data_IF_417725761725
#
_entry.id   IF_417725761725
#
_cell.length_a   1.000
_cell.length_b   1.000
_cell.length_c   1.000
_cell.angle_alpha   90.00
_cell.angle_beta   90.00
_cell.angle_gamma   90.00
#
_symmetry.space_group_name_H-M   'P 1'
#
loop_
_entity.id
_entity.type
_entity.pdbx_description
1 polymer ?
#
# COMPACT_ATOMS: atom_id res chain seq x y z
N UNK A 1 -7.63 10.22 -32.96
CA UNK A 1 -8.08 11.25 -31.51
C UNK A 1 -9.15 11.34 -31.04
N UNK A 2 -9.77 11.72 -30.36
CA UNK A 2 -11.41 11.81 -29.15
C UNK A 2 -11.45 12.60 -29.69
N UNK A 3 -12.94 12.51 -30.39
CA UNK A 3 -13.78 13.70 -30.78
C UNK A 3 -14.15 14.41 -29.76
N UNK A 4 -13.79 13.81 -28.22
CA UNK A 4 -14.04 15.28 -27.12
C UNK A 4 -13.45 15.19 -26.16
N UNK A 5 -13.37 16.37 -25.82
CA UNK A 5 -12.31 16.70 -24.41
C UNK A 5 -12.70 15.40 -23.50
N UNK A 6 -12.01 15.65 -22.13
CA UNK A 6 -11.87 14.61 -20.83
C UNK A 6 -11.74 14.89 -19.66
N UNK A 7 -11.97 16.48 -19.33
CA UNK A 7 -11.55 17.07 -18.45
C UNK A 7 -13.05 16.94 -17.80
N UNK A 8 -12.86 16.70 -16.54
CA UNK A 8 -14.12 16.21 -15.05
C UNK A 8 -15.37 17.51 -15.23
N UNK A 9 -14.68 18.43 -15.14
CA UNK A 9 -16.22 19.16 -15.29
C UNK A 9 -16.89 19.57 -16.85
N UNK A 10 -16.45 18.59 -17.54
CA UNK A 10 -17.91 18.19 -18.95
C UNK A 10 -18.87 17.39 -18.16
N UNK A 11 -18.35 16.69 -16.76
CA UNK A 11 -19.75 15.51 -16.53
C UNK A 11 -20.40 16.31 -15.21
N UNK A 12 -19.90 16.69 -14.13
CA UNK A 12 -20.05 17.41 -12.83
C UNK A 12 -19.28 17.76 -12.04
N UNK A 13 -19.38 18.47 -10.36
CA UNK A 13 -18.52 18.48 -9.69
C UNK A 13 -17.79 17.25 -9.16
N UNK A 14 -18.99 16.25 -9.18
CA UNK A 14 -18.30 15.02 -7.94
C UNK A 14 -17.01 14.34 -8.89
N UNK A 15 -17.40 14.34 -10.24
CA UNK A 15 -16.17 13.48 -11.19
C UNK A 15 -14.66 14.82 -10.81
N UNK A 16 -15.00 16.24 -10.82
CA UNK A 16 -13.42 16.84 -10.48
C UNK A 16 -13.11 16.24 -9.52
N UNK A 17 -14.08 16.21 -8.15
CA UNK A 17 -13.46 15.55 -6.47
C UNK A 17 -13.21 14.56 -6.69
N UNK A 18 -13.36 13.39 -7.23
CA UNK A 18 -12.57 12.14 -7.51
C UNK A 18 -11.63 12.22 -8.51
N UNK A 19 -11.75 12.78 -9.44
CA UNK A 19 -10.56 13.00 -10.03
C UNK A 19 -9.20 13.50 -8.94
N UNK A 20 -9.51 14.69 -8.20
CA UNK A 20 -8.54 15.05 -7.59
C UNK A 20 -8.22 13.99 -6.49
N UNK A 21 -8.98 12.99 -5.44
CA UNK A 21 -9.19 12.35 -4.88
C UNK A 21 -7.68 11.17 -5.57
N UNK A 22 -8.35 10.99 -6.34
CA UNK A 22 -7.33 9.36 -6.99
C UNK A 22 -6.11 10.23 -7.12
N UNK A 23 -6.14 10.99 -8.10
CA UNK A 23 -4.12 11.44 -8.00
C UNK A 23 -4.21 11.95 -7.28
N UNK A 24 -4.55 12.31 -6.08
CA UNK A 24 -3.53 12.80 -4.77
C UNK A 24 -3.22 11.36 -3.87
N UNK A 25 -4.40 10.52 -4.15
CA UNK A 25 -3.80 9.02 -3.97
C UNK A 25 -2.59 8.53 -4.82
N UNK A 26 -2.66 8.72 -6.06
CA UNK A 26 -1.73 7.98 -7.22
C UNK A 26 -0.03 8.46 -6.52
N UNK A 27 0.29 10.09 -6.04
CA UNK A 27 1.24 10.58 -6.03
C UNK A 27 1.90 10.22 -4.58
N UNK A 28 0.89 10.60 -3.46
CA UNK A 28 1.61 9.57 -2.50
C UNK A 28 1.53 8.18 -2.06
N UNK A 29 0.99 7.35 -3.52
CA UNK A 29 1.44 5.73 -3.96
C UNK A 29 2.70 5.69 -4.35
N UNK A 30 3.42 7.02 -4.92
CA UNK A 30 4.48 6.70 -6.10
C UNK A 30 5.57 6.29 -5.48
N UNK A 31 5.93 6.68 -4.26
CA UNK A 31 7.36 5.20 -3.69
C UNK A 31 7.11 3.69 -4.05
N UNK A 32 5.96 3.32 -3.44
CA UNK A 32 5.44 2.29 -3.73
C UNK A 32 5.18 1.51 -5.42
N UNK A 33 4.62 2.64 -6.07
CA UNK A 33 4.40 2.47 -7.75
C UNK A 33 5.24 2.43 -8.71
N UNK A 34 6.75 3.17 -7.78
CA UNK A 34 7.63 3.16 -8.88
C UNK A 34 8.84 2.08 -8.51
N UNK A 35 8.69 1.85 -7.41
CA UNK A 35 9.42 0.19 -7.27
C UNK A 35 8.71 -0.88 -7.49
N UNK A 36 7.80 -1.16 -8.14
CA UNK A 36 6.73 -1.85 -8.91
C UNK A 36 7.21 -1.85 -10.39
N UNK A 37 7.77 -0.38 -10.67
CA UNK A 37 8.10 0.00 -12.21
C UNK A 37 9.75 -0.40 -12.09
N UNK A 38 10.40 -0.74 -11.32
CA UNK A 38 11.75 -0.73 -11.25
C UNK A 38 11.49 -2.24 -11.29
N UNK A 39 10.92 -3.13 -10.83
CA UNK A 39 10.71 -4.63 -10.70
C UNK A 39 10.58 -5.18 -12.46
N UNK A 40 9.16 -4.47 -12.75
CA UNK A 40 9.04 -4.69 -13.89
C UNK A 40 10.21 -4.20 -15.04
N UNK A 41 11.16 -3.42 -15.05
CA UNK A 41 12.22 -3.20 -15.64
C UNK A 41 13.53 -4.07 -15.63
N UNK A 42 13.48 -4.45 -14.23
CA UNK A 42 14.71 -5.05 -14.20
C UNK A 42 14.05 -7.02 -14.15
N UNK A 43 13.24 -7.33 -13.72
CA UNK A 43 12.40 -8.45 -13.66
C UNK A 43 11.72 -9.23 -14.81
N UNK A 44 11.42 -8.16 -15.79
CA UNK A 44 9.98 -8.05 -16.40
C UNK A 44 8.85 -8.58 -15.66
N UNK A 45 8.39 -8.98 -14.22
CA UNK A 45 7.36 -8.37 -13.75
C UNK A 45 6.57 -7.25 -13.88
N UNK A 46 5.45 -7.67 -14.34
CA UNK A 46 4.22 -6.26 -15.09
C UNK A 46 3.71 -5.16 -13.29
N UNK A 47 3.40 -4.03 -13.61
CA UNK A 47 3.16 -3.28 -12.64
C UNK A 47 1.74 -4.02 -12.04
N UNK A 48 0.83 -3.94 -13.54
CA UNK A 48 -0.44 -4.47 -13.57
C UNK A 48 -0.38 -6.77 -13.71
N UNK A 49 -0.69 -6.93 -12.60
CA UNK A 49 -0.41 -8.04 -12.92
C UNK A 49 -1.71 -9.16 -13.04
N UNK A 50 -2.02 -10.28 -13.46
CA UNK A 50 -3.19 -10.95 -13.32
C UNK A 50 -3.11 -11.85 -12.45
N UNK A 51 -4.29 -11.65 -11.71
CA UNK A 51 -4.11 -12.26 -10.16
C UNK A 51 -3.10 -14.26 -10.29
N UNK A 52 -3.97 -14.88 -11.49
CA UNK A 52 -2.67 -16.11 -11.79
C UNK A 52 -1.38 -16.12 -11.82
N UNK A 53 -0.72 -15.03 -12.09
CA UNK A 53 0.64 -14.76 -12.07
C UNK A 53 0.79 -14.59 -10.76
N UNK A 54 0.35 -13.39 -9.90
CA UNK A 54 0.43 -13.45 -7.92
C UNK A 54 0.24 -14.29 -7.57
N UNK A 55 -1.07 -15.37 -7.48
CA UNK A 55 -1.27 -16.68 -6.79
C UNK A 55 -1.38 -18.19 -7.98
N UNK A 56 -0.31 -18.49 -8.13
CA UNK A 56 -0.58 -19.60 -9.49
C UNK A 56 -0.92 -20.36 -8.90
N UNK A 57 -0.73 -20.76 -7.56
CA UNK A 57 -1.35 -22.41 -6.88
C UNK A 57 -2.95 -21.96 -6.29
N UNK A 58 -3.35 -20.85 -6.78
CA UNK A 58 -4.63 -20.84 -6.52
C UNK A 58 -5.60 -20.63 -7.22
N UNK A 59 -6.04 -21.76 -7.96
CA UNK A 59 -7.38 -22.13 -8.62
C UNK A 59 -8.32 -21.31 -8.95
N UNK A 60 -8.75 -20.93 -8.16
CA UNK A 60 -9.79 -19.38 -8.16
C UNK A 60 -9.42 -17.96 -8.48
N UNK A 61 -7.99 -18.33 -9.43
CA UNK A 61 -7.11 -16.93 -9.61
C UNK A 61 -7.50 -17.32 -11.54
N UNK A 62 -7.61 -18.58 -11.43
CA UNK A 62 -6.82 -19.10 -13.27
C UNK A 62 -8.29 -18.11 -14.18
N UNK A 63 -9.12 -17.91 -13.72
CA UNK A 63 -9.73 -16.87 -14.79
C UNK A 63 -10.33 -15.69 -14.25
N UNK A 64 -9.50 -15.15 -13.28
CA UNK A 64 -10.01 -13.88 -12.55
C UNK A 64 -9.17 -12.94 -13.88
N UNK A 65 -10.36 -11.72 -14.18
CA UNK A 65 -10.21 -10.70 -15.39
C UNK A 65 -10.90 -9.35 -15.33
N UNK A 66 -11.63 -9.33 -13.83
CA UNK A 66 -11.60 -7.90 -13.68
C UNK A 66 -11.58 -7.56 -12.16
N UNK A 67 -10.11 -7.84 -11.85
CA UNK A 67 -9.60 -7.31 -10.99
C UNK A 67 -8.06 -7.75 -11.11
N UNK A 68 -6.81 -7.51 -10.66
CA UNK A 68 -5.65 -7.43 -10.42
C UNK A 68 -4.68 -6.73 -9.44
N UNK A 69 -4.08 -7.27 -9.33
CA UNK A 69 -2.70 -6.88 -8.33
C UNK A 69 -1.92 -5.74 -9.02
N UNK A 70 -1.68 -4.73 -7.98
CA UNK A 70 -1.34 -3.41 -8.65
C UNK A 70 0.30 -3.27 -7.76
N UNK A 71 1.36 -3.53 -8.71
CA UNK A 71 2.67 -4.78 -8.09
C UNK A 71 2.24 -5.72 -7.10
N UNK A 72 3.06 -5.78 -6.21
CA UNK A 72 2.89 -7.22 -5.26
C UNK A 72 2.02 -7.22 -4.06
N UNK A 73 1.50 -6.12 -3.73
CA UNK A 73 1.10 -6.07 -2.40
C UNK A 73 -0.50 -5.33 -2.08
N UNK A 74 -0.57 -4.74 -3.68
CA UNK A 74 -2.16 -3.81 -3.52
C UNK A 74 -3.05 -5.14 -4.85
N UNK A 75 -4.22 -5.39 -4.59
CA UNK A 75 -5.36 -6.06 -5.07
C UNK A 75 -6.33 -4.88 -5.50
N UNK A 76 -6.68 -4.92 -6.52
CA UNK A 76 -7.59 -3.37 -7.27
C UNK A 76 -8.38 -4.04 -8.24
N UNK A 77 -9.71 -4.02 -7.70
CA UNK A 77 -10.75 -4.68 -8.31
C UNK A 77 -11.94 -3.54 -8.55
N UNK A 78 -11.84 -3.11 -10.19
CA UNK A 78 -12.43 -1.90 -10.58
C UNK A 78 -14.47 -2.10 -10.34
N UNK A 79 -15.26 -1.00 -10.30
CA UNK A 79 -16.32 -1.19 -10.24
C UNK A 79 -16.81 -0.76 -11.97
N UNK A 80 -17.70 -1.66 -12.07
CA UNK A 80 -17.72 -2.27 -13.19
C UNK A 80 -19.24 -1.63 -13.86
N UNK A 81 -20.57 -1.90 -12.55
CA UNK A 81 -21.64 -1.63 -12.57
C UNK A 81 -21.98 -0.27 -12.43
N UNK A 82 -23.52 0.67 -12.90
CA UNK A 82 -23.99 1.77 -12.57
C UNK A 82 -24.71 1.51 -10.94
N UNK A 83 -24.64 0.39 -10.82
CA UNK A 83 -25.39 0.04 -9.30
C UNK A 83 -24.31 0.27 -7.95
N UNK A 84 -23.19 0.16 -8.60
CA UNK A 84 -21.90 0.23 -7.47
C UNK A 84 -21.45 -0.85 -6.81
N UNK A 85 -22.39 -1.35 -7.71
CA UNK A 85 -22.02 -3.33 -6.60
C UNK A 85 -20.79 -3.90 -7.73
N UNK A 86 -19.76 -4.35 -6.66
CA UNK A 86 -18.44 -5.40 -7.18
C UNK A 86 -18.67 -6.86 -6.69
N UNK A 87 -18.15 -7.53 -7.86
CA UNK A 87 -17.94 -9.03 -7.09
C UNK A 87 -16.05 -9.43 -7.34
N UNK A 88 -15.69 -9.89 -6.49
CA UNK A 88 -14.44 -9.57 -6.84
C UNK A 88 -14.09 -10.84 -5.53
N UNK A 89 -13.04 -11.65 -6.06
CA UNK A 89 -12.17 -12.61 -4.80
C UNK A 89 -11.08 -11.73 -4.27
N UNK A 90 -10.88 -12.69 -2.88
CA UNK A 90 -9.71 -12.55 -2.00
C UNK A 90 -8.81 -13.76 -1.67
N UNK A 91 -7.77 -14.12 -2.60
CA UNK A 91 -6.88 -15.13 -1.79
C UNK A 91 -6.77 -15.29 -0.36
N UNK A 92 -6.46 -16.44 -0.14
CA UNK A 92 -6.31 -17.09 1.67
C UNK A 92 -5.49 -16.06 2.13
N UNK A 93 -5.51 -15.41 3.18
CA UNK A 93 -5.25 -14.36 4.03
C UNK A 93 -5.63 -13.31 4.71
N UNK A 94 -5.40 -12.84 5.68
CA UNK A 94 -6.14 -11.08 6.66
C UNK A 94 -5.86 -10.29 5.54
N UNK A 95 -6.60 -9.35 4.68
CA UNK A 95 -6.71 -8.17 3.87
C UNK A 95 -7.27 -7.25 4.52
N UNK A 96 -6.22 -6.10 4.45
CA UNK A 96 -6.31 -4.65 5.22
C UNK A 96 -7.05 -3.50 3.68
N UNK A 97 -8.06 -3.10 3.83
CA UNK A 97 -8.94 -2.35 2.79
C UNK A 97 -7.56 -0.94 2.92
N UNK A 98 -7.09 -0.67 2.05
CA UNK A 98 -6.50 0.63 1.98
C UNK A 98 -6.55 1.83 2.66
N UNK A 99 -8.00 2.64 2.02
CA UNK A 99 -8.12 3.82 2.59
C UNK A 99 -9.34 3.31 3.79
N UNK A 100 -10.15 2.48 4.09
CA UNK A 100 -10.90 2.52 5.22
C UNK A 100 -10.02 1.35 6.37
N UNK A 101 -9.01 0.86 6.19
CA UNK A 101 -8.14 0.40 7.41
C UNK A 101 -8.86 -1.06 7.75
N UNK A 102 -10.21 -1.42 6.93
CA UNK A 102 -11.31 -2.40 7.27
C UNK A 102 -10.01 -3.67 6.96
N UNK A 103 -10.28 -4.59 8.23
CA UNK A 103 -9.74 -5.99 7.88
C UNK A 103 -10.67 -6.96 7.62
N UNK A 104 -10.53 -7.92 6.39
CA UNK A 104 -11.49 -9.07 5.76
C UNK A 104 -10.29 -10.96 6.05
N UNK A 105 -10.81 -11.69 6.04
CA UNK A 105 -10.61 -12.98 5.89
C UNK A 105 -10.84 -13.34 4.73
N UNK A 106 -9.91 -13.67 3.42
CA UNK A 106 -9.39 -13.94 2.28
C UNK A 106 -9.61 -15.40 2.04
N UNK A 107 -9.85 -16.00 0.85
CA UNK A 107 -9.99 -17.51 0.59
C UNK A 107 -11.58 -17.63 -0.06
N UNK A 108 -11.61 -16.66 -0.64
CA UNK A 108 -13.08 -16.54 -1.38
C UNK A 108 -13.98 -15.10 -2.16
N UNK A 109 -14.79 -15.52 -2.70
CA UNK A 109 -15.64 -14.13 -3.22
C UNK A 109 -16.13 -13.39 -2.83
N UNK A 110 -15.80 -12.05 -2.83
CA UNK A 110 -16.52 -11.10 -2.29
C UNK A 110 -17.94 -10.21 -2.88
N UNK A 111 -18.58 -9.27 -2.43
CA UNK A 111 -19.74 -8.90 -3.04
C UNK A 111 -19.92 -7.18 -2.25
N UNK A 112 -19.31 -5.90 -2.55
CA UNK A 112 -19.51 -5.18 -1.64
C UNK A 112 -20.12 -4.21 -2.63
N UNK A 113 -20.18 -2.87 -2.13
CA UNK A 113 -20.91 -1.79 -2.62
C UNK A 113 -20.14 -0.61 -2.43
N UNK A 114 -19.52 0.03 -3.13
CA UNK A 114 -18.49 1.52 -3.32
C UNK A 114 -19.14 2.72 -3.98
N UNK A 115 -18.83 3.77 -3.34
CA UNK A 115 -19.62 5.18 -3.88
C UNK A 115 -17.89 5.45 -4.77
N UNK A 116 -18.36 6.60 -5.74
CA UNK A 116 -17.38 7.00 -6.35
C UNK A 116 -15.66 7.19 -5.78
N UNK A 117 -15.73 7.58 -4.53
CA UNK A 117 -14.49 7.91 -3.54
C UNK A 117 -13.85 6.80 -2.89
N UNK A 118 -14.51 5.53 -3.59
CA UNK A 118 -13.95 4.13 -2.89
C UNK A 118 -14.06 3.20 -4.25
N UNK A 119 -13.38 1.79 -3.63
CA UNK A 119 -12.83 0.67 -4.51
C UNK A 119 -12.74 -0.60 -3.89
N UNK A 120 -12.66 -1.54 -3.79
CA UNK A 120 -11.56 -2.47 -3.47
C UNK A 120 -10.27 -2.26 -3.73
N UNK A 121 -9.73 -1.73 -2.99
CA UNK A 121 -8.41 -1.77 -2.68
C UNK A 121 -7.65 -2.31 -1.03
N UNK A 122 -7.16 -3.43 -1.42
CA UNK A 122 -7.19 -4.41 -0.81
C UNK A 122 -5.40 -5.01 -0.13
N UNK A 123 -5.18 -4.52 0.82
CA UNK A 123 -3.44 -4.57 0.62
C UNK A 123 -3.21 -6.25 1.92
N UNK A 124 -2.14 -6.89 0.44
CA UNK A 124 -2.20 -8.36 1.54
C UNK A 124 -1.20 -8.45 3.08
N UNK A 125 -1.54 -9.31 3.86
CA UNK A 125 -0.81 -9.57 5.02
C UNK A 125 0.35 -9.29 4.81
N UNK A 126 1.71 -9.21 6.13
CA UNK A 126 2.59 -9.49 5.76
C UNK A 126 3.82 -8.52 4.82
N UNK A 127 3.14 -7.12 4.42
CA UNK A 127 2.88 -6.15 3.21
C UNK A 127 3.66 -4.98 3.65
N UNK A 128 4.27 -4.29 3.06
CA UNK A 128 5.31 -2.61 3.73
C UNK A 128 4.33 -1.85 2.28
N UNK A 129 4.23 -1.29 2.53
CA UNK A 129 3.77 0.11 2.02
C UNK A 129 4.58 1.53 1.79
N UNK A 130 5.36 1.60 0.99
CA UNK A 130 5.78 3.10 1.39
C UNK A 130 5.26 4.12 0.50
N UNK A 131 4.42 5.29 1.39
CA UNK A 131 3.66 5.74 1.55
C UNK A 131 4.99 7.28 1.30
N UNK A 132 4.46 8.31 0.46
CA UNK A 132 5.40 9.34 0.22
C UNK A 132 4.80 10.82 0.89
N UNK A 133 5.53 11.67 1.25
CA UNK A 133 4.91 13.18 1.67
C UNK A 133 4.57 13.93 0.86
N UNK A 134 4.21 13.41 -0.32
CA UNK A 134 3.35 14.74 -1.40
C UNK A 134 1.78 13.83 -2.04
N UNK A 135 1.57 14.90 -2.40
CA UNK A 135 0.29 14.09 -3.36
C UNK A 135 -0.11 15.16 -4.23
N UNK A 136 0.79 15.92 -4.65
CA UNK A 136 0.36 17.10 -5.56
C UNK A 136 1.14 16.88 -7.65
N UNK A 137 2.14 16.23 -6.74
CA UNK A 137 3.14 15.56 -8.22
C UNK A 137 3.73 14.42 -8.07
N UNK A 138 3.96 13.48 -9.42
CA UNK A 138 4.59 12.32 -9.18
C UNK A 138 6.25 12.02 -8.52
N UNK A 139 6.45 12.82 -9.13
CA UNK A 139 8.16 12.85 -9.32
C UNK A 139 8.58 13.79 -8.46
N UNK A 140 9.03 13.56 -7.21
CA UNK A 140 9.65 14.06 -6.00
C UNK A 140 10.84 13.02 -5.27
N UNK A 141 11.34 13.99 -4.49
CA UNK A 141 12.29 12.89 -3.91
C UNK A 141 11.56 11.45 -2.83
N UNK A 142 11.33 10.40 -3.30
CA UNK A 142 10.54 9.53 -2.82
C UNK A 142 10.54 8.90 -1.61
N UNK A 143 11.89 9.10 -1.23
CA UNK A 143 12.28 8.44 0.18
C UNK A 143 12.20 9.86 1.35
N UNK A 144 11.96 11.37 0.67
CA UNK A 144 12.13 12.21 1.80
C UNK A 144 10.79 12.34 2.56
N UNK A 145 10.90 12.07 3.88
CA UNK A 145 9.99 12.09 4.83
C UNK A 145 8.92 10.80 4.50
N UNK A 146 9.44 9.65 4.02
CA UNK A 146 8.07 8.80 3.67
C UNK A 146 7.58 7.74 4.61
N UNK A 147 6.45 7.45 4.51
CA UNK A 147 6.30 6.69 5.86
C UNK A 147 6.11 5.50 5.25
N UNK A 148 6.44 3.98 6.22
CA UNK A 148 6.05 2.71 5.44
C UNK A 148 4.78 1.80 6.01
N UNK A 149 4.09 1.93 5.46
CA UNK A 149 2.75 1.09 6.40
C UNK A 149 2.52 0.26 6.21
N UNK A 150 3.22 -0.89 7.55
CA UNK A 150 3.17 -2.22 7.42
C UNK A 150 1.58 -2.58 7.82
N UNK A 151 1.29 -3.82 7.26
CA UNK A 151 0.02 -4.48 7.25
C UNK A 151 -0.31 -6.05 7.62
N UNK A 152 -0.53 -6.10 8.52
CA UNK A 152 -0.52 -7.60 9.56
C UNK A 152 0.55 -8.25 9.10
N UNK A 153 1.44 -8.18 9.60
CA UNK A 153 2.83 -8.70 9.55
C UNK A 153 2.50 -10.47 11.01
N UNK A 154 2.81 -11.18 10.44
CA UNK A 154 2.19 -12.51 11.20
C UNK A 154 3.41 -12.74 12.20
N UNK A 155 3.00 -13.64 13.54
CA UNK A 155 3.96 -14.05 14.20
C UNK A 155 5.24 -15.07 13.56
N UNK A 156 6.36 -14.70 13.40
CA UNK A 156 7.63 -14.87 12.82
C UNK A 156 8.08 -14.47 11.67
N UNK A 157 7.17 -13.60 10.98
CA UNK A 157 7.29 -13.29 9.43
C UNK A 157 8.18 -12.20 9.84
N UNK A 158 8.84 -11.96 8.16
CA UNK A 158 9.71 -10.69 7.83
C UNK A 158 9.27 -10.30 6.28
N UNK A 159 9.32 -8.69 6.50
CA UNK A 159 9.13 -7.93 4.95
C UNK A 159 9.91 -7.04 5.42
N UNK A 160 10.10 -6.87 3.83
CA UNK A 160 10.92 -5.89 3.35
C UNK A 160 10.19 -4.51 1.94
N UNK A 161 10.58 -3.71 2.34
CA UNK A 161 10.10 -2.29 0.83
C UNK A 161 11.41 -1.57 1.09
N UNK A 162 11.61 -0.80 -0.52
CA UNK A 162 12.63 -0.02 -0.34
C UNK A 162 11.47 1.25 -1.27
N UNK A 163 11.77 2.54 -0.73
CA UNK A 163 11.40 3.61 -1.37
C UNK A 163 12.83 3.64 -2.46
N UNK A 164 12.38 4.02 -3.78
CA UNK A 164 13.65 3.70 -4.97
C UNK A 164 13.50 5.66 -4.84
N UNK A 165 14.98 6.04 -5.72
CA UNK A 165 15.26 7.15 -6.21
C UNK A 165 14.56 7.72 -7.24
N UNK A 166 14.30 8.35 -7.99
CA UNK A 166 13.45 8.71 -9.25
C UNK A 166 14.45 8.05 -10.49
N UNK A 167 15.66 7.79 -9.91
CA UNK A 167 16.45 6.75 -11.39
C UNK A 167 16.36 5.58 -11.49
N UNK A 168 15.50 4.78 -10.12
CA UNK A 168 15.14 3.76 -10.15
C UNK A 168 16.35 2.80 -9.44
N UNK A 169 17.29 3.34 -8.73
CA UNK A 169 18.17 3.12 -7.80
C UNK A 169 17.44 2.87 -6.51
N UNK A 170 18.02 2.03 -5.23
CA UNK A 170 17.25 2.21 -4.34
C UNK A 170 17.60 2.54 -3.13
N UNK A 171 17.14 4.22 -2.56
CA UNK A 171 17.34 4.52 -1.87
C UNK A 171 17.22 5.09 -0.31
N UNK A 172 16.14 4.40 0.36
CA UNK A 172 15.85 3.62 1.34
C UNK A 172 15.37 2.21 1.35
N UNK A 173 16.07 1.38 2.35
CA UNK A 173 14.70 -0.02 2.34
C UNK A 173 14.62 -0.18 3.95
N UNK A 174 13.54 -0.88 4.06
CA UNK A 174 13.10 -0.93 5.41
C UNK A 174 13.04 -2.28 5.34
N UNK A 175 13.14 -3.17 6.15
CA UNK A 175 13.51 -4.29 6.88
C UNK A 175 12.75 -4.60 8.14
N UNK A 176 11.65 -5.38 8.47
CA UNK A 176 11.14 -5.58 9.46
C UNK A 176 10.89 -7.18 9.84
N UNK A 177 11.10 -7.82 10.71
CA UNK A 177 10.97 -9.17 11.45
C UNK A 177 9.74 -8.86 12.99
N UNK A 178 8.91 -9.68 12.84
CA UNK A 178 8.55 -10.27 14.20
C UNK A 178 8.58 -11.53 15.07
N UNK A 179 9.03 -11.16 16.18
CA UNK A 179 9.38 -12.25 17.38
C UNK A 179 8.38 -11.85 18.80
N UNK A 180 7.67 -13.01 18.96
CA UNK A 180 6.41 -12.76 19.76
C UNK A 180 5.65 -12.02 19.07
N UNK A 181 5.74 -11.20 20.44
CA UNK A 181 5.22 -9.04 20.45
C UNK A 181 6.09 -8.40 19.84
N UNK A 182 7.60 -8.69 19.86
CA UNK A 182 8.39 -7.18 19.74
C UNK A 182 8.33 -7.44 17.74
N UNK A 183 8.34 -5.84 17.28
CA UNK A 183 8.88 -6.31 15.86
C UNK A 183 10.04 -5.18 15.74
N UNK A 184 11.22 -6.12 15.26
CA UNK A 184 12.49 -5.67 14.82
C UNK A 184 12.10 -4.38 13.80
N UNK A 185 12.81 -3.51 13.21
CA UNK A 185 12.95 -2.52 12.34
C UNK A 185 13.89 -2.14 12.14
N UNK A 186 14.92 -2.18 10.91
CA UNK A 186 16.19 -1.95 10.67
C UNK A 186 15.85 -1.19 8.79
N UNK A 187 15.99 0.05 9.10
CA UNK A 187 16.00 1.23 7.62
C UNK A 187 17.80 0.93 6.83
N UNK A 188 18.11 0.86 6.24
CA UNK A 188 18.96 1.10 5.92
C UNK A 188 18.91 2.41 4.34
N UNK A 189 20.47 2.82 4.94
CA UNK A 189 20.48 4.40 3.98
C UNK A 189 19.57 5.13 5.04
N UNK A 190 19.00 4.97 5.87
CA UNK A 190 18.01 5.69 6.36
C UNK A 190 18.67 7.50 6.75
N UNK A 191 19.34 8.06 5.49
CA UNK A 191 20.02 9.42 5.46
C UNK A 191 18.92 10.32 5.45
N UNK A 192 17.55 10.14 5.30
CA UNK A 192 16.40 11.34 5.01
C UNK A 192 15.58 10.82 6.46
N UNK A 193 14.37 11.63 6.84
CA UNK A 193 13.56 11.35 7.28
C UNK A 193 12.66 10.56 7.43
N UNK A 194 12.31 9.16 8.08
CA UNK A 194 11.43 8.26 7.58
C UNK A 194 10.32 7.72 8.85
N UNK A 195 9.48 7.29 8.36
CA UNK A 195 8.10 7.11 9.36
C UNK A 195 8.03 5.37 9.51
N UNK A 196 7.61 5.02 10.49
CA UNK A 196 6.39 3.88 9.87
C UNK A 196 5.19 3.60 10.85
N UNK A 197 4.04 3.43 9.79
CA UNK A 197 2.54 3.18 10.38
C UNK A 197 2.36 1.84 10.28
N UNK A 198 1.97 1.20 11.71
CA UNK A 198 1.52 0.23 12.47
C UNK A 198 -0.13 -0.07 12.30
N UNK A 199 -0.88 -0.56 10.70
CA UNK A 199 -1.72 -0.32 10.37
C UNK A 199 -3.12 -1.11 11.02
N UNK A 200 -3.72 -0.85 11.29
CA UNK A 200 -4.74 -1.37 12.10
C UNK A 200 -4.83 -1.78 13.82
N UNK A 201 -3.38 -1.48 14.24
CA UNK A 201 -2.26 -1.76 15.84
C UNK A 201 -2.78 0.05 15.92
N UNK A 202 -3.68 0.22 17.62
CA UNK A 202 -4.44 1.31 17.98
C UNK A 202 -3.62 1.68 18.83
N UNK A 203 -2.54 1.07 19.44
CA UNK A 203 -1.49 1.08 20.52
C UNK A 203 0.12 0.36 20.64
N UNK A 204 1.03 0.11 21.22
CA UNK A 204 2.41 -0.27 21.24
C UNK A 204 2.28 -0.18 22.92
N UNK A 205 3.14 -0.96 23.42
CA UNK A 205 3.35 -1.03 24.74
C UNK A 205 5.04 -0.32 24.52
N UNK A 206 5.78 -0.68 23.95
CA UNK A 206 7.07 0.05 24.38
C UNK A 206 7.27 0.70 22.71
N UNK A 207 7.91 1.99 22.36
CA UNK A 207 9.39 2.08 21.86
C UNK A 207 10.63 2.12 21.98
N UNK A 208 11.73 1.67 21.45
CA UNK A 208 12.73 1.90 21.80
C UNK A 208 13.89 2.29 20.42
N UNK A 209 14.21 3.81 20.30
CA UNK A 209 15.01 4.03 18.80
C UNK A 209 14.12 5.49 18.54
N UNK A 210 12.57 5.51 19.04
CA UNK A 210 11.89 6.78 18.57
C UNK A 210 10.30 6.92 19.33
N UNK A 211 9.50 7.54 18.94
CA UNK A 211 8.78 8.15 19.51
C UNK A 211 7.40 7.50 18.80
N UNK A 212 5.97 7.07 19.66
CA UNK A 212 4.67 6.93 19.07
C UNK A 212 3.74 8.07 18.79
N UNK A 213 2.78 8.05 17.80
CA UNK A 213 2.01 8.86 17.97
C UNK A 213 0.65 8.26 17.63
N UNK A 214 -0.68 8.50 17.82
CA UNK A 214 -1.87 8.20 17.42
C UNK A 214 -1.63 8.58 16.13
N UNK A 215 -2.23 7.26 15.03
CA UNK A 215 -2.87 7.97 13.77
C UNK A 215 -4.60 7.64 13.31
N UNK A 216 -4.93 7.59 12.33
CA UNK A 216 -6.10 7.39 12.39
C UNK A 216 -6.77 6.23 11.83
N UNK A 217 -5.71 5.81 11.05
CA UNK A 217 -5.37 4.13 10.78
C UNK A 217 -4.37 3.14 11.44
N UNK A 218 -4.12 3.90 12.99
CA UNK A 218 -3.28 3.13 13.52
C UNK A 218 -1.99 3.54 14.88
N UNK A 219 -0.99 3.20 14.45
CA UNK A 219 0.22 3.90 15.67
C UNK A 219 1.01 4.26 14.61
N UNK A 220 1.54 5.55 14.49
CA UNK A 220 2.67 6.06 14.01
C UNK A 220 3.96 6.54 14.87
N UNK A 221 4.85 5.42 14.36
CA UNK A 221 6.10 5.07 15.46
C UNK A 221 7.05 6.37 14.11
N UNK A 222 7.63 6.88 14.45
CA UNK A 222 9.15 8.41 14.19
C UNK A 222 10.13 8.47 15.11
N UNK A 223 11.09 7.80 13.96
CA UNK A 223 12.55 7.12 14.63
C UNK A 223 12.95 8.58 15.10
N UNK A 224 14.04 8.61 16.13
CA UNK A 224 14.64 9.68 16.61
C UNK A 224 15.84 9.93 15.78
N UNK A 225 16.31 11.63 15.59
CA UNK A 225 17.27 11.77 14.47
C UNK A 225 18.39 10.83 14.31
N UNK A 226 18.72 10.16 13.14
CA UNK A 226 19.90 9.27 12.77
C UNK A 226 19.70 7.70 13.30
N UNK A 227 18.83 7.55 13.97
CA UNK A 227 18.70 6.35 14.18
C UNK A 227 17.65 5.56 12.90
N UNK A 228 18.48 4.04 12.97
CA UNK A 228 18.06 3.28 11.56
C UNK A 228 17.29 2.31 12.27
N UNK A 229 17.15 2.03 13.29
CA UNK A 229 16.34 0.42 14.60
C UNK A 229 15.78 1.16 14.85
N UNK A 230 14.18 0.83 15.20
CA UNK A 230 13.50 0.46 16.10
C UNK A 230 12.37 -1.00 16.51
N UNK A 231 12.80 -0.67 18.21
CA UNK A 231 12.35 -2.19 18.88
C UNK A 231 10.63 -1.47 19.17
N UNK A 232 9.92 -1.92 18.45
CA UNK A 232 8.46 -1.89 18.88
C UNK A 232 7.75 -3.24 19.58
N UNK A 233 7.44 -3.11 20.76
CA UNK A 233 6.80 -4.00 21.87
C UNK A 233 5.12 -3.96 21.56
N UNK A 234 3.82 -4.80 20.83
CA UNK A 234 2.82 -5.43 20.77
C UNK A 234 2.17 -5.57 22.40
N UNK A 235 1.19 -4.54 22.26
CA UNK A 235 0.15 -5.13 23.57
C UNK A 235 -0.07 -6.50 23.54
#
# INVERSE_FOLDING_TARGET
>A
GSGSYRVPWLFDDEAVDVLRHFTQLKCRLMPYLYGAAVQAHQFGLPTMRAMMLEFPDDPGCDTLDRQYMLGDSLLVAPVFRADNVVDYYLPAGRWTHFLTGETVEGGGWRRDSYDFFSLPLWVRPNSIIPVGSTDTRPDYDLADNVTFHIFDLAEGASASATAPTIQGEADITLHIRRDGNTLHIQADNATKPWRVLLRGVSSVATVSGGSRNTHEQGTLVVPETGVSQLTVELL
#
